data_IF_890657113668
#
_entry.id   IF_890657113668
#
_cell.length_a   1.000
_cell.length_b   1.000
_cell.length_c   1.000
_cell.angle_alpha   90.00
_cell.angle_beta   90.00
_cell.angle_gamma   90.00
#
_symmetry.space_group_name_H-M   'P 1'
#
loop_
_entity.id
_entity.type
_entity.pdbx_description
1 polymer ?
#
# COMPACT_ATOMS: atom_id res chain seq x y z
N UNK A 1 3.83 -4.09 -3.74
CA UNK A 1 2.94 -3.84 -3.79
C UNK A 1 3.52 -2.17 -3.76
N UNK A 2 2.56 -1.30 -4.83
CA UNK A 2 2.69 0.57 -5.00
C UNK A 2 1.41 0.77 -3.88
N UNK A 3 2.15 1.77 -3.70
CA UNK A 3 0.86 2.55 -2.08
C UNK A 3 0.66 3.97 -2.46
N UNK A 4 -0.29 4.57 -2.58
CA UNK A 4 -0.53 5.79 -2.62
C UNK A 4 -0.64 6.53 -1.66
N UNK A 5 -0.53 7.26 -0.87
CA UNK A 5 -0.90 7.47 0.30
C UNK A 5 -0.84 9.04 -0.08
N UNK A 6 -2.35 9.48 -0.15
CA UNK A 6 -2.45 10.88 -0.23
C UNK A 6 -1.39 11.20 -1.27
N UNK A 7 -0.54 12.17 -1.60
CA UNK A 7 0.01 12.55 -2.57
C UNK A 7 1.07 11.70 -2.62
N UNK A 8 1.86 10.85 -1.67
CA UNK A 8 3.11 10.03 -1.84
C UNK A 8 2.40 8.83 -2.54
N UNK A 9 3.43 8.43 -3.58
CA UNK A 9 4.09 7.21 -3.81
C UNK A 9 4.77 6.46 -3.52
N UNK A 10 4.93 5.30 -3.00
CA UNK A 10 6.00 4.30 -2.33
C UNK A 10 5.64 3.08 -2.82
N UNK A 11 6.83 1.85 -2.34
CA UNK A 11 6.74 0.76 -3.06
C UNK A 11 7.27 0.04 -1.41
N UNK A 12 6.43 -1.05 -1.30
CA UNK A 12 6.36 -1.80 0.19
C UNK A 12 6.72 -3.22 -0.37
N UNK A 13 7.04 -4.16 0.67
CA UNK A 13 7.46 -5.90 0.27
C UNK A 13 6.28 -6.07 1.43
N UNK A 14 5.49 -6.95 0.74
CA UNK A 14 4.52 -7.96 1.67
C UNK A 14 4.34 -8.39 2.80
N UNK A 15 4.61 -8.41 4.15
CA UNK A 15 5.31 -9.21 5.40
C UNK A 15 4.38 -10.68 5.54
N UNK A 16 3.15 -10.00 5.76
CA UNK A 16 1.87 -10.63 6.46
C UNK A 16 0.68 -10.47 5.88
N UNK A 17 -0.03 -11.34 5.51
CA UNK A 17 -1.71 -11.17 5.09
C UNK A 17 -2.16 -11.98 5.34
N UNK A 18 -3.14 -11.68 6.07
CA UNK A 18 -3.85 -12.32 7.56
C UNK A 18 -5.02 -11.47 7.43
N UNK A 19 -6.24 -12.44 7.27
CA UNK A 19 -7.81 -11.77 7.37
C UNK A 19 -7.86 -10.58 5.87
N UNK A 20 -8.27 -9.44 6.93
CA UNK A 20 -8.25 -8.10 5.90
C UNK A 20 -7.29 -7.32 6.60
N UNK A 21 -5.96 -8.00 6.81
CA UNK A 21 -5.02 -6.87 6.76
C UNK A 21 -3.32 -7.43 6.87
N UNK A 22 -2.90 -6.45 6.07
CA UNK A 22 -1.71 -6.48 5.46
C UNK A 22 -0.51 -5.95 6.50
N UNK A 23 0.35 -6.75 6.62
CA UNK A 23 1.77 -6.01 6.52
C UNK A 23 2.81 -5.58 5.41
N UNK A 24 2.80 -4.23 5.89
CA UNK A 24 4.17 -3.58 4.73
C UNK A 24 5.11 -3.11 5.32
N UNK A 25 6.11 -3.27 4.58
CA UNK A 25 7.67 -2.99 5.09
C UNK A 25 7.57 -2.21 3.51
N UNK A 26 7.91 -0.55 4.27
CA UNK A 26 7.29 0.65 2.63
C UNK A 26 9.50 0.63 2.92
N UNK A 27 9.81 0.66 1.48
CA UNK A 27 10.83 1.32 0.87
C UNK A 27 11.46 2.88 1.09
N UNK A 28 10.63 3.78 1.13
CA UNK A 28 10.54 4.91 2.05
C UNK A 28 9.87 5.29 2.49
N UNK A 29 10.07 5.98 3.59
CA UNK A 29 8.91 6.50 4.66
C UNK A 29 7.98 7.37 3.89
N UNK A 30 6.63 7.23 4.57
CA UNK A 30 5.82 8.02 4.44
C UNK A 30 4.73 8.73 5.32
N UNK A 31 4.79 9.87 5.15
CA UNK A 31 3.92 10.87 6.25
C UNK A 31 2.19 10.47 5.81
N UNK A 32 1.92 10.30 7.05
CA UNK A 32 0.45 9.84 7.03
C UNK A 32 0.18 9.81 8.64
N UNK A 33 -1.31 10.42 8.68
CA UNK A 33 -1.76 9.93 10.22
C UNK A 33 -2.35 8.58 10.29
N UNK A 34 -2.66 8.38 11.35
CA UNK A 34 -3.39 6.53 11.91
C UNK A 34 -4.80 6.85 10.94
N UNK A 35 -5.43 5.89 10.51
CA UNK A 35 -6.82 5.94 10.03
C UNK A 35 -6.38 6.11 8.45
N UNK A 36 -5.90 6.83 7.74
CA UNK A 36 -5.26 7.32 6.60
C UNK A 36 -5.88 6.60 5.46
N UNK A 37 -6.77 6.59 4.43
CA UNK A 37 -6.70 5.64 3.44
C UNK A 37 -5.28 6.30 2.37
N UNK A 38 -5.33 4.28 2.10
CA UNK A 38 -4.01 3.88 0.96
C UNK A 38 -4.98 3.30 -0.27
N UNK A 39 -4.40 3.69 -1.23
CA UNK A 39 -4.53 2.59 -2.36
C UNK A 39 -3.43 1.54 -2.48
N UNK A 40 -4.12 0.83 -2.92
CA UNK A 40 -2.68 -0.71 -3.21
C UNK A 40 -3.20 -0.86 -4.43
N UNK A 41 -2.22 -0.71 -5.16
CA UNK A 41 -1.86 -1.02 -6.49
C UNK A 41 -0.83 -2.13 -6.90
N UNK A 42 -0.79 -3.31 -7.89
CA UNK A 42 -0.16 -4.70 -7.92
C UNK A 42 0.39 -4.05 -9.58
N UNK A 43 1.53 -4.60 -9.74
CA UNK A 43 1.86 -4.73 -10.99
C UNK A 43 1.00 -6.50 -11.90
N UNK A 44 0.50 -6.29 -12.86
CA UNK A 44 0.24 -7.16 -13.64
C UNK A 44 0.12 -6.79 -14.85
N UNK A 45 1.06 -7.92 -15.40
CA UNK A 45 1.92 -7.67 -16.98
C UNK A 45 2.23 -6.79 -16.57
N UNK A 46 2.80 -5.64 -18.14
CA UNK A 46 3.60 -4.61 -17.81
C UNK A 46 2.92 -3.14 -17.00
N UNK A 47 1.92 -3.34 -16.84
CA UNK A 47 1.07 -1.90 -15.57
C UNK A 47 0.75 -2.62 -14.38
N UNK A 48 1.00 -1.08 -13.70
CA UNK A 48 0.06 -1.21 -12.27
C UNK A 48 -1.11 -0.98 -12.58
N UNK A 49 -1.93 -1.94 -11.78
CA UNK A 49 -3.11 -1.82 -11.53
C UNK A 49 -3.97 -1.68 -10.11
N UNK A 50 -4.64 -0.84 -9.88
CA UNK A 50 -5.38 -0.80 -9.04
C UNK A 50 -6.17 -1.83 -8.36
N UNK A 51 -6.32 -2.62 -7.07
CA UNK A 51 -6.62 -3.91 -7.04
C UNK A 51 -7.27 -3.66 -5.12
N UNK A 52 -7.27 -2.82 -4.80
CA UNK A 52 -8.33 -2.42 -3.91
C UNK A 52 -7.34 -0.74 -2.95
N UNK A 53 -8.39 -0.89 -1.56
CA UNK A 53 -7.33 -0.09 -0.96
C UNK A 53 -7.64 -0.18 0.87
N UNK A 54 -6.86 0.19 1.79
CA UNK A 54 -6.99 0.14 2.52
C UNK A 54 -6.69 0.98 3.70
N UNK A 55 -7.31 1.14 5.26
CA UNK A 55 -6.59 2.27 5.76
C UNK A 55 -5.19 1.55 6.85
N UNK A 56 -4.51 2.52 7.23
CA UNK A 56 -3.43 2.59 8.12
C UNK A 56 -4.12 2.41 9.48
N UNK A 57 -3.42 1.03 10.09
CA UNK A 57 -3.77 0.66 11.42
C UNK A 57 -2.40 0.67 12.05
#
# INVERSE_FOLDING_TARGET
LVLNVATTVTSGIVTSARNDTIEVVLRKPVCAEANSNVAISRKIGEGWRLIGYGKIK
#
